data_IF_133262348288
#
_entry.id   IF_133262348288
#
_cell.length_a   1.000
_cell.length_b   1.000
_cell.length_c   1.000
_cell.angle_alpha   90.00
_cell.angle_beta   90.00
_cell.angle_gamma   90.00
#
_symmetry.space_group_name_H-M   'P 1'
#
loop_
_entity.id
_entity.type
_entity.pdbx_description
1 polymer ?
#
# COMPACT_ATOMS: atom_id res chain seq x y z
N UNK A 1 -25.13 -7.79 -12.49
CA UNK A 1 -24.63 -8.36 -13.84
C UNK A 1 -25.52 -6.51 -14.63
N UNK A 2 -25.00 -5.82 -15.00
CA UNK A 2 -24.94 -4.31 -15.06
C UNK A 2 -25.57 -4.36 -16.97
N UNK A 3 -26.86 -3.68 -17.23
CA UNK A 3 -27.32 -4.01 -18.52
C UNK A 3 -26.41 -3.55 -19.55
N UNK A 4 -26.39 -3.91 -20.81
CA UNK A 4 -25.98 -3.30 -22.21
C UNK A 4 -26.21 -1.85 -22.14
N UNK A 5 -26.83 -1.38 -22.70
CA UNK A 5 -27.13 0.06 -22.16
C UNK A 5 -26.44 1.00 -20.82
N UNK A 6 -26.21 0.69 -19.60
CA UNK A 6 -26.13 0.79 -18.39
C UNK A 6 -24.16 0.74 -19.04
N UNK A 7 -23.77 -0.49 -19.12
CA UNK A 7 -22.60 -0.27 -19.52
C UNK A 7 -21.97 0.60 -20.99
N UNK A 8 -22.55 0.27 -21.79
CA UNK A 8 -22.43 1.52 -22.56
C UNK A 8 -22.48 2.86 -22.59
N UNK A 9 -23.07 3.16 -21.21
CA UNK A 9 -22.92 4.62 -21.01
C UNK A 9 -21.54 4.69 -19.91
N UNK A 10 -21.44 3.79 -18.84
CA UNK A 10 -20.25 3.73 -18.48
C UNK A 10 -18.71 3.68 -19.34
N UNK A 11 -18.90 3.08 -20.50
CA UNK A 11 -17.70 2.93 -21.27
C UNK A 11 -17.71 4.72 -21.59
N UNK A 12 -18.52 4.97 -22.20
CA UNK A 12 -18.61 6.46 -22.86
C UNK A 12 -18.61 7.53 -21.89
N UNK A 13 -18.31 7.17 -21.11
CA UNK A 13 -18.34 8.85 -19.36
C UNK A 13 -17.14 7.93 -18.54
N UNK A 14 -16.43 6.93 -18.34
CA UNK A 14 -15.92 7.07 -17.48
C UNK A 14 -14.74 6.29 -17.83
N UNK A 15 -13.57 6.09 -17.36
CA UNK A 15 -12.46 5.44 -17.67
C UNK A 15 -11.34 5.21 -16.60
N UNK A 16 -11.15 3.55 -16.07
CA UNK A 16 -10.29 2.88 -15.56
C UNK A 16 -9.08 3.50 -15.89
N UNK A 17 -8.26 3.96 -15.58
CA UNK A 17 -7.09 4.73 -15.89
C UNK A 17 -5.91 4.04 -15.02
N UNK A 18 -5.07 2.88 -15.62
CA UNK A 18 -4.16 2.23 -15.09
C UNK A 18 -2.68 3.26 -15.65
N UNK A 19 -2.33 3.39 -14.71
CA UNK A 19 -1.21 4.07 -14.35
C UNK A 19 -0.02 3.60 -15.91
N UNK A 20 0.71 4.79 -16.51
CA UNK A 20 1.70 3.97 -17.01
C UNK A 20 3.00 3.49 -16.58
N UNK A 21 3.70 2.30 -17.19
CA UNK A 21 5.23 1.82 -16.67
C UNK A 21 6.07 2.95 -17.57
N UNK A 22 7.06 3.27 -17.11
CA UNK A 22 7.48 4.67 -17.56
C UNK A 22 9.08 3.26 -17.54
N UNK A 23 9.18 2.69 -16.74
CA UNK A 23 10.70 1.57 -16.49
C UNK A 23 10.09 0.25 -15.58
N UNK A 24 10.41 -0.75 -16.11
CA UNK A 24 10.27 -2.07 -15.63
C UNK A 24 11.77 -2.52 -15.45
N UNK A 25 12.24 -3.20 -14.67
CA UNK A 25 12.95 -3.94 -14.12
C UNK A 25 12.75 -5.13 -13.44
N UNK A 26 13.36 -6.21 -14.00
CA UNK A 26 13.29 -7.78 -13.69
C UNK A 26 14.35 -8.19 -13.05
N UNK A 27 14.66 -8.54 -11.42
CA UNK A 27 15.82 -9.42 -11.13
C UNK A 27 15.54 -10.76 -11.26
N UNK A 28 16.45 -11.50 -10.95
CA UNK A 28 17.23 -12.94 -11.31
C UNK A 28 15.99 -13.92 -10.41
N UNK A 29 15.76 -13.48 -9.84
CA UNK A 29 14.71 -14.03 -8.60
C UNK A 29 13.15 -14.01 -8.94
N UNK A 30 12.92 -13.19 -10.00
CA UNK A 30 11.73 -12.65 -10.75
C UNK A 30 11.04 -11.38 -10.01
N UNK A 31 11.87 -11.11 -9.00
CA UNK A 31 11.32 -9.67 -8.64
C UNK A 31 11.01 -8.31 -9.57
N UNK A 32 10.06 -8.08 -9.62
CA UNK A 32 9.66 -6.68 -10.45
C UNK A 32 9.64 -4.94 -9.91
N UNK A 33 10.29 -3.88 -10.87
CA UNK A 33 10.46 -2.89 -9.50
C UNK A 33 10.17 -2.25 -10.83
N UNK A 34 8.92 -1.68 -10.61
CA UNK A 34 8.24 -1.06 -11.70
C UNK A 34 8.03 1.27 -11.28
N UNK A 35 8.74 1.78 -12.36
CA UNK A 35 8.62 2.89 -12.17
C UNK A 35 7.47 3.45 -12.84
N UNK A 36 6.60 3.87 -12.18
CA UNK A 36 5.01 4.25 -12.51
C UNK A 36 4.59 5.86 -12.72
N UNK A 37 3.95 6.20 -14.19
CA UNK A 37 3.85 7.47 -14.03
C UNK A 37 2.32 7.77 -13.40
N UNK A 38 2.07 8.67 -12.63
CA UNK A 38 0.80 9.11 -11.90
C UNK A 38 0.78 10.68 -13.14
N UNK A 39 -0.85 11.12 -12.25
CA UNK A 39 -1.82 12.21 -12.89
C UNK A 39 -0.20 13.02 -12.52
N UNK A 40 -0.40 14.30 -13.32
CA UNK A 40 0.66 15.47 -13.01
C UNK A 40 2.01 15.30 -13.96
N UNK A 41 2.33 13.54 -14.64
CA UNK A 41 3.56 14.19 -14.74
C UNK A 41 4.41 13.09 -13.46
N UNK A 42 4.25 13.34 -12.94
CA UNK A 42 5.19 12.18 -11.17
C UNK A 42 5.43 10.89 -11.21
N UNK A 43 6.27 10.13 -10.69
CA UNK A 43 6.22 9.09 -10.61
C UNK A 43 6.96 8.60 -9.63
N UNK A 44 6.20 7.89 -9.05
CA UNK A 44 6.53 6.63 -7.97
C UNK A 44 7.12 5.73 -8.56
N UNK A 45 7.85 4.54 -7.42
CA UNK A 45 8.07 3.29 -7.58
C UNK A 45 6.57 2.20 -6.47
N UNK A 46 7.07 0.53 -7.71
CA UNK A 46 6.09 -0.08 -6.83
C UNK A 46 6.85 -1.30 -7.08
N UNK A 47 6.53 -2.21 -6.19
CA UNK A 47 7.67 -3.60 -6.23
C UNK A 47 6.93 -4.58 -6.08
N UNK A 48 6.76 -5.50 -6.95
CA UNK A 48 6.49 -6.96 -6.79
C UNK A 48 7.54 -7.80 -6.54
N UNK A 49 7.49 -8.45 -5.19
CA UNK A 49 8.24 -9.72 -4.32
C UNK A 49 7.84 -10.80 -4.65
N UNK A 50 7.39 -12.02 -6.16
CA UNK A 50 7.35 -13.27 -5.97
C UNK A 50 8.06 -14.26 -4.95
N UNK A 51 7.45 -15.09 -4.20
CA UNK A 51 7.90 -16.43 -3.31
C UNK A 51 7.02 -17.77 -3.49
N UNK A 52 7.90 -18.41 -2.81
CA UNK A 52 6.85 -19.96 -3.45
C UNK A 52 5.71 -20.13 -3.16
N UNK A 53 5.38 -19.22 -2.35
CA UNK A 53 3.72 -19.71 -1.98
C UNK A 53 2.48 -18.85 -2.15
N UNK A 54 3.30 -17.13 -2.35
CA UNK A 54 2.33 -15.92 -2.39
C UNK A 54 3.66 -15.04 -3.00
N UNK A 55 2.98 -13.81 -3.83
CA UNK A 55 3.46 -12.80 -4.07
C UNK A 55 3.41 -11.17 -3.48
N UNK A 56 3.96 -10.40 -2.98
CA UNK A 56 3.83 -9.58 -1.98
C UNK A 56 4.27 -8.10 -3.18
N UNK A 57 2.90 -7.13 -2.97
CA UNK A 57 2.83 -5.56 -4.18
C UNK A 57 3.87 -4.93 -3.13
N UNK A 58 4.58 -4.02 -2.86
CA UNK A 58 4.85 -3.05 -2.28
C UNK A 58 4.72 -1.46 -3.15
N UNK A 59 3.64 -1.02 -2.53
CA UNK A 59 2.80 -0.09 -3.10
C UNK A 59 3.24 1.51 -1.99
N UNK A 60 3.41 2.36 -3.03
CA UNK A 60 3.52 4.09 -3.22
C UNK A 60 2.29 4.62 -2.21
N UNK A 61 2.21 5.65 -1.42
CA UNK A 61 1.09 6.60 -1.07
C UNK A 61 1.72 7.87 -1.24
N UNK A 62 2.34 8.11 -1.29
CA UNK A 62 2.75 9.64 -1.78
C UNK A 62 3.38 9.98 -3.01
N UNK A 63 3.76 10.98 -3.69
CA UNK A 63 5.09 11.34 -4.28
C UNK A 63 5.74 12.04 -3.25
N UNK A 64 7.28 11.30 -3.19
CA UNK A 64 8.51 12.16 -2.07
C UNK A 64 7.46 11.48 -0.57
N UNK A 65 7.95 12.27 0.05
CA UNK A 65 7.76 11.77 1.38
C UNK A 65 7.28 13.10 2.60
N UNK A 66 6.24 13.00 3.65
CA UNK A 66 5.99 14.29 4.67
C UNK A 66 7.12 14.01 5.37
N UNK A 67 8.31 12.74 5.60
CA UNK A 67 9.03 12.44 6.91
C UNK A 67 10.38 12.51 6.44
N UNK A 68 11.01 12.76 6.83
CA UNK A 68 13.20 12.77 6.68
C UNK A 68 13.95 12.30 7.69
N UNK A 69 13.17 10.41 7.44
CA UNK A 69 14.08 9.79 7.76
C UNK A 69 14.94 9.55 7.41
N UNK A 70 16.30 9.26 8.06
CA UNK A 70 17.64 9.38 7.47
C UNK A 70 18.06 8.52 6.83
N UNK A 71 17.31 7.24 7.44
CA UNK A 71 18.10 5.94 6.76
C UNK A 71 16.98 5.74 5.26
N UNK A 72 16.44 6.50 4.72
CA UNK A 72 15.28 6.22 4.09
C UNK A 72 15.23 7.12 2.72
N UNK A 73 15.65 6.88 1.23
CA UNK A 73 16.09 7.61 0.03
C UNK A 73 14.73 8.55 -0.11
N UNK A 74 13.81 7.94 -0.18
CA UNK A 74 12.45 8.73 0.00
C UNK A 74 12.58 10.22 0.87
N UNK A 75 13.11 10.25 2.12
CA UNK A 75 12.92 10.65 3.12
C UNK A 75 14.06 11.96 2.17
N UNK A 76 14.88 11.62 1.94
CA UNK A 76 15.15 13.35 0.90
C UNK A 76 14.57 13.90 -0.18
N UNK A 77 13.82 13.31 -0.82
CA UNK A 77 12.46 13.79 -1.32
C UNK A 77 10.92 14.79 -0.48
N UNK A 78 11.48 15.98 -1.30
CA UNK A 78 9.98 16.61 -0.36
C UNK A 78 9.02 16.11 -0.84
N UNK A 79 7.87 16.00 0.04
CA UNK A 79 6.55 15.71 -0.17
C UNK A 79 6.05 16.18 -1.72
N UNK A 80 5.45 16.12 -2.36
CA UNK A 80 5.26 16.73 -3.57
C UNK A 80 3.32 16.91 -3.80
N UNK A 81 3.08 15.60 -3.07
CA UNK A 81 1.74 15.60 -2.93
C UNK A 81 1.03 14.02 -2.31
N UNK A 82 -0.21 13.98 -2.18
CA UNK A 82 -0.67 12.74 -1.54
C UNK A 82 -0.97 11.97 -2.47
N UNK A 83 -0.92 11.13 -2.91
CA UNK A 83 -1.62 9.94 -4.43
C UNK A 83 -3.38 9.77 -3.39
N UNK A 84 -4.10 9.42 -4.85
CA UNK A 84 -5.50 9.75 -4.88
C UNK A 84 -5.46 8.02 -4.21
N UNK A 85 -6.96 7.61 -3.69
CA UNK A 85 -7.38 6.08 -3.72
C UNK A 85 -7.28 5.27 -5.29
N UNK A 86 -7.49 5.89 -6.27
CA UNK A 86 -7.56 5.34 -7.81
C UNK A 86 -5.59 5.45 -8.16
N UNK A 87 -5.16 6.25 -7.92
CA UNK A 87 -3.14 6.22 -7.90
C UNK A 87 -3.12 5.22 -7.02
N UNK A 88 -3.32 4.85 -5.75
CA UNK A 88 -3.17 4.30 -4.78
C UNK A 88 -3.28 2.37 -5.40
N UNK A 89 -4.80 2.09 -6.00
CA UNK A 89 -4.99 1.16 -6.28
C UNK A 89 -5.16 0.58 -7.66
N UNK A 90 -4.52 1.79 -8.74
CA UNK A 90 -3.51 1.73 -9.89
C UNK A 90 -3.03 1.00 -9.55
N UNK A 91 -1.90 1.12 -8.90
CA UNK A 91 -0.20 0.13 -8.90
C UNK A 91 -0.50 -1.35 -8.90
N UNK A 92 -1.71 -1.63 -7.72
CA UNK A 92 -2.25 -3.34 -7.71
C UNK A 92 -2.62 -3.14 -9.35
N UNK A 93 -3.62 -2.77 -9.89
CA UNK A 93 -3.97 -3.07 -11.10
C UNK A 93 -3.40 -3.30 -12.22
N UNK A 94 -2.11 -2.63 -12.32
CA UNK A 94 -0.96 -2.41 -13.02
C UNK A 94 0.19 -3.71 -13.03
N UNK A 95 0.19 -4.16 -11.63
CA UNK A 95 0.93 -5.06 -11.14
C UNK A 95 -0.31 -6.52 -11.78
N UNK A 96 -1.19 -6.93 -11.21
CA UNK A 96 -2.04 -7.64 -11.83
C UNK A 96 -2.51 -7.75 -13.76
N UNK A 97 -2.43 -6.97 -13.61
CA UNK A 97 -2.25 -6.93 -15.46
C UNK A 97 -0.78 -7.33 -16.09
N UNK A 98 0.51 -6.99 -15.45
CA UNK A 98 1.59 -7.36 -16.14
C UNK A 98 1.79 -8.82 -15.34
N UNK A 99 1.23 -9.35 -14.53
CA UNK A 99 1.32 -11.00 -14.01
C UNK A 99 -0.01 -11.77 -14.66
N UNK A 100 -0.74 -11.22 -15.63
CA UNK A 100 -1.53 -11.88 -16.60
C UNK A 100 -3.17 -12.30 -15.54
N UNK A 101 -2.94 -11.93 -13.82
CA UNK A 101 -3.72 -12.13 -13.23
C UNK A 101 -5.47 -11.88 -13.29
N UNK A 102 -5.67 -11.23 -14.60
CA UNK A 102 -6.85 -10.37 -14.51
C UNK A 102 -7.71 -11.98 -15.56
N UNK A 103 -8.76 -12.72 -15.07
CA UNK A 103 -9.35 -13.59 -15.41
C UNK A 103 -9.62 -13.45 -17.18
N UNK A 104 -9.13 -13.73 -17.58
CA UNK A 104 -9.65 -14.10 -19.15
C UNK A 104 -11.23 -14.48 -19.40
N UNK A 105 -12.01 -13.89 -20.59
CA UNK A 105 -13.66 -14.06 -20.70
C UNK A 105 -13.88 -15.95 -20.49
N UNK A 106 -14.82 -15.74 -19.57
CA UNK A 106 -14.79 -17.58 -19.23
C UNK A 106 -14.06 -18.02 -18.64
N UNK A 107 -13.05 -17.48 -17.97
CA UNK A 107 -12.14 -18.56 -16.50
C UNK A 107 -12.84 -17.93 -15.76
N UNK A 108 -13.11 -19.52 -14.73
CA UNK A 108 -13.37 -18.97 -12.86
C UNK A 108 -12.24 -18.40 -12.57
N UNK A 109 -12.61 -17.31 -11.85
CA UNK A 109 -11.37 -16.87 -11.28
C UNK A 109 -11.02 -17.23 -9.76
N UNK A 110 -11.80 -18.50 -9.13
CA UNK A 110 -11.40 -19.15 -8.40
C UNK A 110 -10.25 -20.48 -8.49
N UNK A 111 -10.27 -20.30 -9.56
CA UNK A 111 -9.02 -21.82 -10.85
C UNK A 111 -7.61 -21.10 -11.13
N UNK A 112 -7.71 -19.77 -10.97
CA UNK A 112 -6.57 -19.67 -11.23
C UNK A 112 -5.60 -19.68 -9.70
N UNK A 113 -4.31 -19.50 -10.12
CA UNK A 113 -3.10 -19.09 -9.14
C UNK A 113 -3.33 -17.99 -8.94
N UNK A 114 -3.66 -17.46 -7.67
CA UNK A 114 -3.32 -15.84 -7.50
C UNK A 114 -1.64 -15.65 -6.83
N UNK A 115 -1.12 -14.84 -7.88
CA UNK A 115 0.07 -14.43 -7.83
C UNK A 115 0.60 -13.25 -7.02
N UNK A 116 -0.37 -12.43 -7.37
CA UNK A 116 -0.31 -11.06 -6.36
C UNK A 116 -1.60 -11.65 -5.23
N UNK A 117 -1.08 -12.09 -3.77
CA UNK A 117 -1.66 -12.76 -2.77
C UNK A 117 -1.68 -11.24 -1.41
N UNK A 118 -0.53 -10.53 -1.51
CA UNK A 118 -0.50 -9.64 -0.52
C UNK A 118 -0.09 -8.16 -0.93
N UNK A 119 -0.13 -7.46 -0.30
CA UNK A 119 0.15 -6.04 -0.10
C UNK A 119 0.54 -5.41 0.90
N UNK A 120 1.76 -4.57 0.77
CA UNK A 120 2.46 -3.84 1.46
C UNK A 120 2.94 -2.34 1.63
N UNK A 121 1.93 -1.26 2.38
CA UNK A 121 2.09 -0.18 2.26
C UNK A 121 3.76 0.49 2.87
N UNK A 122 4.62 -0.20 1.75
CA UNK A 122 5.97 0.18 2.45
C UNK A 122 7.25 0.23 1.29
N UNK A 123 6.21 1.20 -0.03
CA UNK A 123 7.19 2.00 -0.69
C UNK A 123 7.08 3.68 -0.49
N UNK A 124 7.33 4.63 -1.87
CA UNK A 124 7.33 6.09 -0.99
C UNK A 124 5.77 6.58 -0.70
N UNK A 125 6.55 7.54 0.82
CA UNK A 125 5.18 8.33 1.59
C UNK A 125 5.13 7.58 2.90
N UNK A 126 4.58 8.30 3.74
CA UNK A 126 4.26 7.98 5.04
C UNK A 126 2.45 7.72 4.86
N UNK A 127 2.08 6.61 5.01
CA UNK A 127 0.83 6.44 5.15
C UNK A 127 -0.29 6.96 5.27
N UNK A 128 -0.26 7.21 6.77
CA UNK A 128 -1.16 7.87 7.43
C UNK A 128 -1.14 8.87 7.34
N UNK A 129 -0.28 9.83 6.30
CA UNK A 129 -0.54 11.26 6.23
C UNK A 129 -1.12 11.51 4.91
N UNK A 130 -1.48 10.15 4.65
CA UNK A 130 -2.56 10.16 3.33
C UNK A 130 -3.39 9.27 4.10
N UNK A 131 -4.17 9.14 4.41
CA UNK A 131 -5.15 8.28 5.78
C UNK A 131 -6.06 7.87 4.94
N UNK A 132 -7.28 9.48 4.33
CA UNK A 132 -8.05 8.99 3.49
C UNK A 132 -7.89 8.16 2.12
N UNK A 133 -7.54 8.56 1.28
CA UNK A 133 -6.85 7.59 0.57
C UNK A 133 -6.35 6.61 0.56
N UNK A 134 -5.59 6.48 1.75
CA UNK A 134 -5.10 5.03 1.47
C UNK A 134 -6.19 4.10 2.02
N UNK A 135 -7.12 4.81 3.13
CA UNK A 135 -8.56 3.77 3.59
C UNK A 135 -9.31 2.66 2.43
N UNK A 136 -9.39 4.32 1.64
CA UNK A 136 -10.60 4.13 0.41
C UNK A 136 -9.59 3.26 -0.66
N UNK A 137 -8.54 2.80 -1.23
CA UNK A 137 -7.43 2.23 -1.64
C UNK A 137 -7.68 0.85 -1.69
N UNK A 138 -7.47 0.66 0.10
CA UNK A 138 -7.58 -0.59 0.68
C UNK A 138 -9.25 -1.08 1.00
N UNK A 139 -10.05 -0.57 1.30
CA UNK A 139 -11.38 -0.99 0.93
C UNK A 139 -12.04 -1.54 -0.53
N UNK A 140 -11.23 -1.14 -1.26
CA UNK A 140 -11.32 -0.98 -2.91
C UNK A 140 -10.45 -2.84 -3.15
N UNK A 141 -9.28 -2.76 -2.49
CA UNK A 141 -8.40 -4.15 -2.66
C UNK A 141 -9.30 -5.59 -1.79
N UNK A 142 -9.76 -4.68 -0.71
CA UNK A 142 -10.86 -5.99 0.39
C UNK A 142 -12.04 -5.96 -0.51
N UNK A 143 -12.85 -5.08 -1.54
CA UNK A 143 -14.07 -5.71 -2.13
C UNK A 143 -14.26 -6.93 -2.72
N UNK A 144 -15.29 -7.36 -2.26
CA UNK A 144 -15.48 -8.77 -2.78
C UNK A 144 -16.34 -8.92 -3.60
N UNK A 145 -16.86 -8.06 -4.46
CA UNK A 145 -17.30 -7.97 -5.96
C UNK A 145 -15.93 -7.56 -6.73
N UNK A 146 -14.63 -7.24 -6.31
CA UNK A 146 -13.86 -6.40 -6.72
C UNK A 146 -12.53 -7.24 -6.71
N UNK A 147 -10.97 -6.91 -5.92
CA UNK A 147 -10.08 -7.64 -6.54
C UNK A 147 -9.75 -8.81 -4.52
N UNK A 148 -10.64 -8.67 -3.90
CA UNK A 148 -10.68 -9.97 -2.60
C UNK A 148 -9.65 -10.33 -2.13
N UNK A 149 -8.57 -9.08 -1.23
CA UNK A 149 -7.80 -9.21 -1.01
C UNK A 149 -8.31 -9.47 0.60
N UNK A 150 -7.91 -11.15 1.40
CA UNK A 150 -8.56 -10.62 2.66
C UNK A 150 -7.53 -9.45 3.97
N UNK A 151 -7.94 -9.07 4.44
CA UNK A 151 -7.16 -7.73 5.29
C UNK A 151 -5.83 -8.30 5.88
N UNK A 152 -5.72 -9.77 6.10
CA UNK A 152 -4.73 -10.43 6.62
C UNK A 152 -3.52 -9.91 5.92
N UNK A 153 -3.86 -9.59 4.36
CA UNK A 153 -2.97 -10.01 3.26
C UNK A 153 -2.68 -8.23 3.23
N UNK A 154 -2.99 -7.91 3.89
CA UNK A 154 -2.58 -6.18 3.83
C UNK A 154 -1.89 -5.74 4.81
N UNK A 155 -0.14 -5.25 4.55
CA UNK A 155 0.11 -4.59 6.04
C UNK A 155 0.44 -3.14 5.78
N UNK A 156 -0.10 -2.25 6.00
CA UNK A 156 -0.11 -0.91 6.80
C UNK A 156 1.31 -0.51 7.36
N UNK A 157 2.70 0.02 6.63
CA UNK A 157 3.73 0.64 7.75
C UNK A 157 4.11 1.96 7.81
N UNK A 158 4.08 2.41 9.15
CA UNK A 158 4.09 3.63 9.67
C UNK A 158 5.30 3.95 10.06
N UNK A 159 6.09 5.27 9.94
CA UNK A 159 6.84 5.86 11.46
C UNK A 159 6.52 5.97 12.74
N UNK A 160 5.16 6.12 12.93
CA UNK A 160 4.41 6.28 14.07
C UNK A 160 3.83 7.79 14.01
N UNK A 161 2.60 7.51 13.25
CA UNK A 161 1.72 8.46 13.29
C UNK A 161 0.92 8.49 14.50
N UNK A 162 1.06 8.60 15.34
CA UNK A 162 0.26 7.70 16.72
C UNK A 162 -1.64 8.01 16.49
N UNK A 163 -1.76 9.69 16.38
CA UNK A 163 -3.46 9.63 16.16
C UNK A 163 -4.47 8.41 15.28
N UNK A 164 -3.50 8.50 14.13
CA UNK A 164 -3.96 7.73 13.22
C UNK A 164 -3.38 5.89 13.19
N UNK A 165 -3.34 5.80 14.34
CA UNK A 165 -3.04 4.29 14.20
C UNK A 165 -4.34 3.69 14.83
N UNK A 166 -5.51 4.10 15.85
CA UNK A 166 -6.72 3.77 16.30
C UNK A 166 -7.47 3.34 15.01
N UNK A 167 -7.14 4.51 14.04
CA UNK A 167 -8.41 4.58 12.71
C UNK A 167 -7.98 3.51 12.06
N UNK A 168 -6.30 3.64 11.39
CA UNK A 168 -5.85 2.10 11.00
C UNK A 168 -6.67 0.92 11.29
N UNK A 169 -6.70 0.50 12.91
CA UNK A 169 -7.65 -0.46 13.45
C UNK A 169 -9.35 -0.72 12.95
N UNK A 170 -9.81 0.19 13.26
CA UNK A 170 -11.33 0.47 13.16
C UNK A 170 -11.95 0.32 11.54
N UNK A 171 -10.92 1.35 10.80
CA UNK A 171 -11.58 1.68 9.13
C UNK A 171 -10.85 0.88 8.46
N UNK A 172 -9.84 0.69 8.58
CA UNK A 172 -9.41 -0.68 7.46
C UNK A 172 -9.18 -1.73 8.17
N UNK A 173 -8.31 -2.38 9.16
CA UNK A 173 -8.63 -3.90 9.90
C UNK A 173 -7.55 -4.31 9.24
N UNK A 174 -6.26 -3.90 8.58
CA UNK A 174 -5.32 -4.40 8.32
C UNK A 174 -3.84 -4.41 9.24
N UNK A 175 -2.87 -5.86 8.81
CA UNK A 175 -2.16 -5.93 9.78
C UNK A 175 -0.98 -4.48 10.01
N UNK A 176 -0.33 -4.50 10.78
CA UNK A 176 0.59 -2.91 11.14
C UNK A 176 1.70 -3.60 11.15
N UNK A 177 2.38 -2.79 10.33
CA UNK A 177 4.29 -2.58 10.78
C UNK A 177 4.87 -1.20 11.55
N UNK A 178 5.55 -1.42 12.31
CA UNK A 178 6.17 0.17 12.48
C UNK A 178 7.77 0.16 12.23
N UNK A 179 7.97 1.40 11.51
CA UNK A 179 9.48 2.16 11.67
C UNK A 179 9.98 1.94 12.68
N UNK A 180 10.56 1.18 13.82
CA UNK A 180 10.72 1.05 14.73
C UNK A 180 12.41 2.04 14.80
N UNK A 181 12.99 1.27 14.64
CA UNK A 181 14.81 1.36 14.30
C UNK A 181 15.90 1.74 15.52
N UNK A 182 15.18 2.55 16.72
CA UNK A 182 15.34 2.54 17.79
C UNK A 182 15.03 2.02 19.23
N UNK A 183 16.08 1.73 20.24
CA UNK A 183 15.06 1.71 21.45
C UNK A 183 15.22 2.96 22.45
N UNK A 184 15.96 3.79 22.15
CA UNK A 184 15.66 5.26 22.75
C UNK A 184 15.44 6.35 21.98
N UNK A 185 14.71 7.28 22.63
CA UNK A 185 14.17 8.55 21.77
C UNK A 185 15.19 9.27 21.39
N UNK A 186 16.50 9.50 21.78
CA UNK A 186 17.61 10.03 21.52
C UNK A 186 18.26 9.72 20.27
N UNK A 187 18.58 8.23 20.30
CA UNK A 187 18.39 7.54 19.16
C UNK A 187 17.59 7.86 17.54
N UNK A 188 16.33 7.38 18.05
CA UNK A 188 15.25 7.81 17.21
C UNK A 188 14.76 8.62 16.54
N UNK A 189 15.28 10.00 16.97
CA UNK A 189 14.98 11.25 17.13
C UNK A 189 15.91 11.88 15.44
N UNK A 190 16.99 11.23 15.89
CA UNK A 190 17.92 11.71 14.26
C UNK A 190 17.48 10.33 13.61
N UNK A 191 16.59 8.93 13.56
CA UNK A 191 16.87 8.09 12.60
C UNK A 191 15.72 8.40 11.86
N UNK A 192 14.59 8.86 13.16
CA UNK A 192 13.51 8.97 12.78
C UNK A 192 12.16 10.37 13.23
N UNK A 193 12.51 11.38 12.20
CA UNK A 193 12.06 12.81 13.06
C UNK A 193 10.87 12.72 13.57
N UNK A 194 9.79 11.99 13.43
CA UNK A 194 8.19 12.17 14.13
C UNK A 194 8.63 11.72 15.16
N UNK A 195 9.24 11.06 15.86
CA UNK A 195 9.54 11.10 17.35
C UNK A 195 9.44 11.69 18.00
N UNK A 196 10.12 12.94 17.74
CA UNK A 196 10.17 14.49 18.05
C UNK A 196 8.57 14.71 18.97
N UNK A 197 7.51 14.36 17.94
CA UNK A 197 6.42 14.58 18.21
C UNK A 197 5.84 13.21 19.20
N UNK A 198 5.47 12.27 18.68
CA UNK A 198 5.29 11.06 19.57
C UNK A 198 6.53 10.32 19.79
N UNK A 199 6.90 10.42 21.42
CA UNK A 199 8.07 9.38 21.32
C UNK A 199 7.66 8.46 21.43
N UNK A 200 8.85 7.01 22.11
CA UNK A 200 8.42 5.66 22.02
C UNK A 200 7.26 5.11 22.65
N UNK A 201 7.46 6.11 23.87
CA UNK A 201 6.33 5.47 25.42
C UNK A 201 4.96 5.92 24.21
N UNK A 202 4.68 6.94 23.49
CA UNK A 202 3.54 7.55 23.25
C UNK A 202 2.91 6.40 21.75
N UNK A 203 4.06 6.31 21.42
CA UNK A 203 3.77 4.92 20.22
C UNK A 203 3.70 3.57 20.52
N UNK A 204 4.52 3.12 21.37
CA UNK A 204 3.90 1.79 22.13
C UNK A 204 2.19 1.59 22.81
N UNK A 205 2.23 2.97 23.44
CA UNK A 205 0.92 2.91 24.18
C UNK A 205 -0.01 2.76 23.23
N UNK A 206 -0.08 3.18 22.00
CA UNK A 206 -0.87 3.00 20.89
C UNK A 206 -1.01 1.78 20.25
N UNK A 207 0.16 0.96 20.45
CA UNK A 207 0.22 0.01 19.75
C UNK A 207 -0.63 -1.05 20.55
N UNK A 208 -0.24 -0.89 21.99
CA UNK A 208 -1.14 -1.95 22.42
C UNK A 208 -2.53 -2.07 22.81
N UNK A 209 -3.26 -0.45 22.37
CA UNK A 209 -3.92 -1.03 22.07
C UNK A 209 -5.06 -1.21 20.10
N UNK A 210 -3.88 -1.66 19.71
CA UNK A 210 -4.34 -2.00 18.33
C UNK A 210 -4.74 -3.35 18.31
N UNK A 211 -5.93 -3.56 17.68
CA UNK A 211 -6.82 -4.88 17.83
C UNK A 211 -6.46 -5.72 17.04
N UNK A 212 -6.08 -6.95 17.21
CA UNK A 212 -5.93 -8.02 17.23
C UNK A 212 -6.75 -8.67 16.57
N UNK A 213 -7.10 -9.32 15.01
CA UNK A 213 -7.90 -9.90 14.25
C UNK A 213 -7.74 -11.67 14.86
N UNK A 214 -6.81 -11.73 15.54
CA UNK A 214 -6.81 -13.41 16.03
C UNK A 214 -5.36 -13.49 17.29
N UNK A 215 -5.26 -14.09 17.99
CA UNK A 215 -4.49 -14.18 18.87
C UNK A 215 -2.90 -14.09 18.08
N UNK A 216 -2.82 -15.28 17.09
CA UNK A 216 -1.54 -15.29 16.28
C UNK A 216 -1.31 -13.85 15.76
N UNK A 217 -2.05 -13.13 15.57
CA UNK A 217 -1.47 -11.70 14.78
C UNK A 217 -0.70 -10.53 15.88
N UNK A 218 0.45 -9.96 15.00
CA UNK A 218 1.54 -9.54 15.42
C UNK A 218 1.81 -8.08 15.32
N UNK A 219 2.27 -6.96 15.76
CA UNK A 219 2.55 -6.21 14.76
C UNK A 219 3.88 -6.57 14.53
N UNK A 220 4.41 -5.59 13.95
CA UNK A 220 5.63 -5.69 12.93
C UNK A 220 6.62 -4.65 13.48
N UNK A 221 7.63 -4.94 13.63
CA UNK A 221 8.91 -3.72 13.95
C UNK A 221 10.13 -4.08 13.18
#
# INVERSE_FOLDING_TARGET
NLSKDYRSFLAGHFVIAIPEVVSKQVSTDGTRKYLVRIAGGHEVETVYIPESDRGTLCISSQVGCTLTCSFCHTGTQKLVRNLTAGEIIGQVMLARDDLGEWPAPGRNPATSARLLSNIVLMGMGEPLYNFENVRDAMKIAMDPEGIQLSRRRITLSTSGVVPEIARTATEIGCLLAVSFHATTDEVRDKLVPINKRWNIEALLEALRDYPKASNSERITF
#
